data_IF_659965731855
#
_entry.id   IF_659965731855
#
_cell.length_a   1.000
_cell.length_b   1.000
_cell.length_c   1.000
_cell.angle_alpha   90.00
_cell.angle_beta   90.00
_cell.angle_gamma   90.00
#
_symmetry.space_group_name_H-M   'P 1'
#
loop_
_entity.id
_entity.type
_entity.pdbx_description
1 polymer ?
#
# COMPACT_ATOMS: atom_id res chain seq x y z
N UNK A 1 0.83 -38.82 -2.96
CA UNK A 1 0.56 -38.23 -2.92
C UNK A 1 0.13 -37.69 -2.50
N UNK A 2 0.01 -36.91 -2.67
CA UNK A 2 -0.32 -36.32 -1.92
C UNK A 2 0.17 -35.11 -2.01
N UNK A 3 0.84 -34.59 -1.90
CA UNK A 3 0.85 -33.83 -1.92
C UNK A 3 1.48 -32.45 -2.75
N UNK A 4 0.99 -32.41 -3.91
CA UNK A 4 0.44 -31.62 -4.83
C UNK A 4 -1.09 -31.12 -4.02
N UNK A 5 -1.75 -31.74 -3.85
CA UNK A 5 -2.88 -31.20 -3.03
C UNK A 5 -2.66 -30.19 -2.01
N UNK A 6 -1.57 -31.01 -1.16
CA UNK A 6 -1.58 -29.58 0.27
C UNK A 6 -1.05 -28.70 -0.81
N UNK A 7 -0.21 -28.75 -1.61
CA UNK A 7 0.80 -27.59 -1.90
C UNK A 7 -0.24 -26.35 -2.28
N UNK A 8 -1.11 -26.87 -3.18
CA UNK A 8 -2.68 -25.70 -3.45
C UNK A 8 -2.74 -25.08 -2.54
N UNK A 9 -3.21 -26.18 -1.58
CA UNK A 9 -4.19 -25.88 -0.13
C UNK A 9 -2.98 -24.24 0.22
N UNK A 10 -1.97 -24.83 0.74
CA UNK A 10 -0.88 -23.58 1.23
C UNK A 10 -0.77 -22.72 0.43
N UNK A 11 -0.60 -22.95 -1.21
CA UNK A 11 -0.45 -21.27 -1.99
C UNK A 11 -1.48 -20.68 -1.50
N UNK A 12 -3.01 -21.51 -1.50
CA UNK A 12 -4.55 -20.54 -1.34
C UNK A 12 -4.03 -19.47 -0.25
N UNK A 13 -3.96 -20.24 0.85
CA UNK A 13 -3.64 -19.85 2.40
C UNK A 13 -2.64 -18.78 2.33
N UNK A 14 -1.50 -19.34 2.09
CA UNK A 14 -0.62 -17.99 1.80
C UNK A 14 -1.13 -16.86 1.11
N UNK A 15 -1.89 -16.75 -0.36
CA UNK A 15 -2.43 -15.22 -0.49
C UNK A 15 -3.25 -14.56 0.79
N UNK A 16 -4.39 -15.20 0.88
CA UNK A 16 -5.51 -14.94 1.59
C UNK A 16 -4.60 -14.52 3.23
N UNK A 17 -3.46 -15.27 3.61
CA UNK A 17 -2.85 -14.70 5.00
C UNK A 17 -1.96 -13.97 4.34
N UNK A 18 -1.55 -13.16 3.36
CA UNK A 18 -0.08 -12.45 2.76
C UNK A 18 -0.89 -10.87 3.40
N UNK A 19 -0.45 -10.71 4.27
CA UNK A 19 -0.33 -9.33 5.00
C UNK A 19 0.93 -8.25 4.22
N UNK A 20 0.38 -7.09 3.66
CA UNK A 20 1.09 -6.15 3.29
C UNK A 20 2.27 -5.50 4.47
N UNK A 21 2.91 -5.77 3.40
CA UNK A 21 4.36 -5.09 4.42
C UNK A 21 4.25 -3.51 4.32
N UNK A 22 3.97 -2.46 5.07
CA UNK A 22 4.12 -1.32 4.91
C UNK A 22 5.09 -0.50 4.82
N UNK A 23 5.80 -0.72 5.40
CA UNK A 23 7.60 -0.28 5.50
C UNK A 23 8.36 -1.07 4.20
N UNK A 24 8.24 -1.77 3.47
CA UNK A 24 8.49 -2.59 2.25
C UNK A 24 8.20 -1.41 1.55
N UNK A 25 6.67 -0.90 1.29
CA UNK A 25 6.17 -0.18 0.19
C UNK A 25 6.50 1.28 0.60
N UNK A 26 6.99 1.84 1.80
CA UNK A 26 7.95 3.11 2.60
C UNK A 26 9.05 2.95 1.67
N UNK A 27 9.85 2.06 1.31
CA UNK A 27 10.90 1.54 0.91
C UNK A 27 10.98 2.07 0.09
N UNK A 28 10.03 1.24 -0.84
CA UNK A 28 9.52 1.81 -2.68
C UNK A 28 9.24 2.92 -2.91
N UNK A 29 8.49 3.63 -1.89
CA UNK A 29 8.32 4.93 -2.09
C UNK A 29 9.72 5.91 -2.41
N UNK A 30 10.72 5.54 -1.14
CA UNK A 30 11.96 5.98 -1.16
C UNK A 30 12.56 6.10 -2.34
N UNK A 31 12.69 5.14 -2.44
CA UNK A 31 13.75 4.20 -3.86
C UNK A 31 13.47 5.06 -4.89
N UNK A 32 11.78 5.12 -5.34
CA UNK A 32 11.18 5.32 -6.81
C UNK A 32 10.74 7.00 -6.82
N UNK A 33 10.76 7.32 -5.84
CA UNK A 33 10.61 9.10 -5.58
C UNK A 33 11.47 9.91 -5.22
N UNK A 34 12.36 9.40 -4.56
CA UNK A 34 13.44 10.12 -3.98
C UNK A 34 13.28 10.66 -2.99
N UNK A 35 14.73 10.94 -1.95
CA UNK A 35 14.43 11.44 -0.88
C UNK A 35 13.50 12.68 -0.62
N UNK A 36 13.43 13.48 -1.47
CA UNK A 36 12.85 14.70 -0.85
C UNK A 36 11.90 14.69 -1.31
N UNK A 37 10.45 13.94 -1.85
CA UNK A 37 9.72 13.75 -2.18
C UNK A 37 8.78 12.83 -1.28
N UNK A 38 9.96 11.56 -1.15
CA UNK A 38 9.29 10.77 -0.11
C UNK A 38 9.60 11.57 1.54
N UNK A 39 10.18 12.39 1.93
CA UNK A 39 10.28 13.41 3.33
C UNK A 39 9.58 14.04 3.56
N UNK A 40 8.84 14.96 2.12
CA UNK A 40 8.27 15.97 2.26
C UNK A 40 6.57 15.68 2.25
N UNK A 41 6.43 13.96 1.49
CA UNK A 41 5.08 13.73 1.39
C UNK A 41 4.78 12.09 1.76
N UNK A 42 5.31 11.48 1.17
CA UNK A 42 4.90 10.06 0.72
C UNK A 42 5.13 9.21 2.50
N UNK A 43 6.08 9.67 3.36
CA UNK A 43 6.25 8.64 4.59
C UNK A 43 5.04 9.08 5.76
N UNK A 44 4.50 10.60 5.09
CA UNK A 44 3.72 10.69 6.06
C UNK A 44 2.25 10.03 5.36
N UNK A 45 2.13 9.12 4.84
CA UNK A 45 0.99 8.20 4.12
C UNK A 45 1.07 6.62 5.17
N UNK A 46 -0.22 6.33 5.29
CA UNK A 46 -0.13 5.11 6.47
C UNK A 46 -1.01 4.54 6.09
N UNK A 47 -0.56 3.16 6.49
CA UNK A 47 -1.72 1.81 6.04
C UNK A 47 -2.65 1.94 7.53
N UNK A 48 -4.39 2.45 6.98
CA UNK A 48 -5.15 1.87 7.95
C UNK A 48 -5.24 0.97 8.05
N UNK A 49 -6.20 0.43 7.01
CA UNK A 49 -6.65 -0.76 7.17
C UNK A 49 -6.83 -1.31 6.17
N UNK A 50 -6.58 -2.80 5.93
CA UNK A 50 -6.40 -3.33 4.53
C UNK A 50 -6.77 -4.75 4.29
N UNK A 51 -7.95 -4.51 3.26
CA UNK A 51 -8.66 -5.51 2.68
C UNK A 51 -8.37 -6.48 1.57
N UNK A 52 -8.64 -7.25 1.09
CA UNK A 52 -8.00 -8.34 0.18
C UNK A 52 -7.59 -7.72 -1.00
N UNK A 53 -8.18 -6.97 -1.42
CA UNK A 53 -8.32 -6.00 -2.92
C UNK A 53 -8.23 -5.01 -3.24
N UNK A 54 -7.99 -4.37 -1.62
CA UNK A 54 -8.44 -2.84 -1.37
C UNK A 54 -7.63 -2.13 -0.26
N UNK A 55 -7.38 -1.22 -0.21
CA UNK A 55 -6.31 -0.50 1.10
C UNK A 55 -6.73 0.77 1.45
N UNK A 56 -6.40 1.15 2.47
CA UNK A 56 -7.42 2.09 3.26
C UNK A 56 -5.92 2.75 3.94
N UNK A 57 -5.51 4.36 3.23
CA UNK A 57 -4.38 4.68 3.68
C UNK A 57 -5.35 6.11 4.31
N UNK A 58 -4.23 6.65 4.84
CA UNK A 58 -4.33 8.03 5.97
C UNK A 58 -3.00 8.67 5.59
N UNK A 59 -4.05 10.04 5.56
CA UNK A 59 -3.17 11.25 5.55
C UNK A 59 -3.33 12.32 6.03
N UNK A 60 -2.52 13.17 6.65
CA UNK A 60 -2.93 14.33 7.64
C UNK A 60 -3.86 15.12 7.02
N UNK A 61 -4.03 15.22 5.73
CA UNK A 61 -4.90 16.76 5.88
C UNK A 61 -5.52 16.68 4.55
N UNK A 62 -6.33 17.04 4.13
CA UNK A 62 -7.23 17.08 3.05
C UNK A 62 -6.66 17.97 1.82
N UNK A 63 -5.83 18.83 2.09
CA UNK A 63 -4.68 19.45 1.40
C UNK A 63 -3.67 18.53 1.21
N UNK A 64 -3.22 17.88 1.45
CA UNK A 64 -2.41 16.52 1.30
C UNK A 64 -2.70 15.47 0.68
N UNK A 65 -4.07 15.38 0.49
CA UNK A 65 -4.78 14.27 -0.12
C UNK A 65 -5.14 14.47 -1.59
N UNK A 66 -5.28 16.06 -1.66
CA UNK A 66 -5.43 16.89 -3.07
C UNK A 66 -4.35 16.63 -3.56
N UNK A 67 -3.07 16.70 -3.10
CA UNK A 67 -1.76 16.87 -3.62
C UNK A 67 -1.27 15.57 -4.24
N UNK A 68 -1.42 14.39 -3.60
CA UNK A 68 -1.26 13.41 -3.79
C UNK A 68 -2.03 12.96 -4.79
N UNK A 69 -3.32 12.85 -4.54
CA UNK A 69 -4.33 12.37 -5.66
C UNK A 69 -3.93 13.37 -7.05
N UNK A 70 -3.58 14.20 -7.05
CA UNK A 70 -3.54 15.46 -8.23
C UNK A 70 -2.06 14.80 -9.02
N UNK A 71 -1.32 14.41 -7.90
CA UNK A 71 0.27 14.32 -8.59
C UNK A 71 0.59 12.75 -8.79
N UNK A 72 0.20 11.85 -8.02
CA UNK A 72 1.36 10.95 -7.74
C UNK A 72 0.30 9.69 -7.81
N UNK A 73 -1.35 10.14 -7.49
CA UNK A 73 -1.96 9.00 -7.19
C UNK A 73 -1.66 7.59 -8.01
N UNK A 74 -1.58 7.44 -9.14
CA UNK A 74 -0.84 6.03 -10.23
C UNK A 74 -0.04 5.61 -9.96
N UNK A 75 1.07 6.32 -9.62
CA UNK A 75 2.94 5.96 -9.68
C UNK A 75 2.80 5.43 -8.38
N UNK A 76 1.89 6.00 -7.38
CA UNK A 76 1.76 5.25 -5.91
C UNK A 76 1.04 3.90 -5.94
N UNK A 77 -0.15 3.87 -6.75
CA UNK A 77 -0.74 2.64 -6.63
C UNK A 77 0.30 1.39 -7.64
N UNK A 78 1.21 2.03 -9.04
CA UNK A 78 1.84 1.35 -8.85
C UNK A 78 2.42 0.53 -7.98
N UNK A 79 3.41 1.13 -7.05
CA UNK A 79 4.24 0.67 -6.55
C UNK A 79 3.43 -0.67 -5.46
N UNK A 80 2.40 0.07 -5.17
CA UNK A 80 1.64 -0.34 -3.88
C UNK A 80 1.20 -1.53 -4.59
N UNK A 81 1.17 -1.65 -5.68
CA UNK A 81 0.59 -3.44 -6.31
C UNK A 81 1.96 -4.22 -6.75
N UNK A 82 3.07 -3.55 -6.72
CA UNK A 82 4.51 -4.57 -6.89
C UNK A 82 4.10 -5.15 -5.56
N UNK A 83 4.09 -4.96 -4.27
CA UNK A 83 3.81 -5.70 -2.80
C UNK A 83 2.96 -6.72 -2.39
N UNK A 84 1.66 -6.39 -3.27
CA UNK A 84 0.63 -7.15 -3.02
C UNK A 84 -1.00 -6.18 -4.22
N UNK A 85 -1.27 -7.81 -5.10
CA UNK A 85 -2.19 -7.58 -5.83
C UNK A 85 -3.59 -6.50 -5.34
N UNK A 86 -3.68 -5.47 -5.43
CA UNK A 86 -5.16 -4.83 -5.19
C UNK A 86 -5.67 -4.27 -6.39
N UNK A 87 -6.91 -3.67 -6.56
CA UNK A 87 -7.62 -2.50 -7.39
C UNK A 87 -7.03 -1.30 -7.21
N UNK A 88 -7.16 -0.90 -6.24
CA UNK A 88 -7.07 0.19 -5.39
C UNK A 88 -6.88 0.44 -3.58
N UNK A 89 -6.83 1.97 -4.13
CA UNK A 89 -6.66 2.06 -2.39
C UNK A 89 -7.44 3.56 -2.04
N UNK A 90 -7.80 3.79 -1.08
CA UNK A 90 -8.46 5.05 -0.57
C UNK A 90 -7.88 5.68 0.42
N UNK A 91 -7.48 7.13 0.02
CA UNK A 91 -7.10 8.28 0.75
C UNK A 91 -8.04 8.88 1.58
N UNK A 92 -7.81 8.34 3.04
CA UNK A 92 -8.90 9.10 4.32
C UNK A 92 -7.85 10.21 4.78
N UNK A 93 -8.72 11.04 5.67
CA UNK A 93 -7.61 12.49 6.25
C UNK A 93 -8.16 12.00 7.49
N UNK A 94 -6.89 11.41 8.13
CA UNK A 94 -6.81 10.92 9.61
C UNK A 94 -6.38 11.95 10.38
N UNK A 95 -7.49 12.36 11.52
CA UNK A 95 -6.75 13.57 12.52
C UNK A 95 -6.37 12.62 13.90
N UNK A 96 -4.86 12.88 13.35
CA UNK A 96 -4.16 12.00 14.69
C UNK A 96 -3.60 13.38 15.59
N UNK A 97 -3.76 12.61 16.57
CA UNK A 97 -3.85 13.19 17.87
C UNK A 97 -2.16 12.92 18.50
#
# INVERSE_FOLDING_TARGET
MENNNIKKQNAFISEEEKILNWNEVQSLFKKNFGNEVYNSWLQNISLVKEYNDYLILGVPTRFFRDWIVSRYLDKILEQVKSCKFIFKFYLNVSFTT
#
